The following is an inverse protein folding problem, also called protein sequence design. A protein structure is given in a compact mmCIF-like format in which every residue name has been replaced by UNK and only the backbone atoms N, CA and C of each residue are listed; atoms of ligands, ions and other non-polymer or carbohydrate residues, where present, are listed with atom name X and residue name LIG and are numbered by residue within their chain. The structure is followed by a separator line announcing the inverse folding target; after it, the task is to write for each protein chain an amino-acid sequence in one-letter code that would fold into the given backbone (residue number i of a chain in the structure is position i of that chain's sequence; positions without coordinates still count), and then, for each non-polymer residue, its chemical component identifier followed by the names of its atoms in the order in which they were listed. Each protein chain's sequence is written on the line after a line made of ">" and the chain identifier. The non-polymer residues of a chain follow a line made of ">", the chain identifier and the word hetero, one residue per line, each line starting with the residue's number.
data_IF_293217975425
#
_entry.id   IF_293217975425
#
_cell.length_a   1.000
_cell.length_b   1.000
_cell.length_c   1.000
_cell.angle_alpha   90.00
_cell.angle_beta   90.00
_cell.angle_gamma   90.00
#
_symmetry.space_group_name_H-M   'P 1'
#
loop_
_entity.id
_entity.type
_entity.pdbx_description
1 polymer ?
#
# COMPACT_ATOMS: atom_id res chain seq x y z
N UNK A 1 9.86 -28.24 20.32
CA UNK A 1 9.58 -27.21 19.46
C UNK A 1 10.19 -25.85 19.55
N UNK A 2 10.24 -25.32 18.83
CA UNK A 2 11.20 -23.80 18.85
C UNK A 2 9.65 -22.85 18.86
N UNK A 3 9.48 -21.74 20.09
CA UNK A 3 8.63 -20.84 20.21
C UNK A 3 8.02 -20.22 19.19
N UNK A 4 9.26 -20.19 18.16
CA UNK A 4 8.63 -19.66 16.73
C UNK A 4 7.85 -20.45 16.18
N UNK A 5 8.38 -21.82 15.74
CA UNK A 5 7.32 -22.91 15.44
C UNK A 5 5.50 -23.00 15.90
N UNK A 6 5.80 -22.84 17.38
CA UNK A 6 4.35 -22.75 18.27
C UNK A 6 3.54 -21.23 17.59
N UNK A 7 4.17 -20.40 17.62
CA UNK A 7 3.68 -19.12 17.34
C UNK A 7 3.59 -18.92 15.97
N UNK A 8 3.92 -19.45 14.85
CA UNK A 8 3.82 -19.26 13.43
C UNK A 8 2.43 -20.13 12.98
N UNK A 9 2.34 -21.57 13.85
CA UNK A 9 1.25 -22.24 13.96
C UNK A 9 -0.11 -21.57 14.24
N UNK A 10 0.30 -20.75 15.29
CA UNK A 10 -1.06 -20.17 16.22
C UNK A 10 -1.51 -18.79 15.15
N UNK A 11 -0.65 -18.21 14.35
CA UNK A 11 -0.53 -17.35 13.36
C UNK A 11 -1.68 -17.81 12.00
N UNK A 12 -1.03 -18.94 12.00
CA UNK A 12 -2.09 -19.59 10.74
C UNK A 12 -3.34 -20.21 10.68
N UNK A 13 -3.54 -20.97 11.74
CA UNK A 13 -4.82 -21.04 12.64
C UNK A 13 -5.43 -19.71 12.72
N UNK A 14 -5.09 -18.62 13.63
CA UNK A 14 -5.92 -17.18 13.37
C UNK A 14 -6.09 -16.82 12.03
N UNK A 15 -5.50 -16.93 11.26
CA UNK A 15 -5.63 -16.51 10.03
C UNK A 15 -7.17 -16.93 9.29
N UNK A 16 -7.01 -18.46 9.39
CA UNK A 16 -8.13 -19.65 9.13
C UNK A 16 -9.53 -19.42 10.29
N UNK A 17 -9.40 -18.73 11.03
CA UNK A 17 -10.26 -18.45 12.07
C UNK A 17 -10.51 -16.89 11.67
N UNK A 18 -9.97 -15.86 10.85
CA UNK A 18 -10.51 -14.40 10.42
C UNK A 18 -10.16 -13.86 11.70
N UNK A 19 -9.45 -14.20 12.91
CA UNK A 19 -8.33 -13.48 14.03
C UNK A 19 -7.72 -12.47 13.50
N UNK A 20 -7.03 -12.64 12.00
CA UNK A 20 -6.51 -12.04 11.61
C UNK A 20 -6.77 -11.99 9.83
N UNK A 21 -7.20 -10.50 9.94
CA UNK A 21 -8.27 -9.92 8.12
C UNK A 21 -7.85 -8.82 7.95
N UNK A 22 -7.81 -8.33 7.00
CA UNK A 22 -7.37 -7.17 6.21
C UNK A 22 -8.84 -6.40 5.90
N UNK A 23 -8.78 -5.25 5.81
CA UNK A 23 -10.45 -4.52 4.98
C UNK A 23 -9.58 -3.62 4.10
N UNK A 24 -10.62 -3.25 3.12
CA UNK A 24 -10.07 -2.45 2.67
C UNK A 24 -11.26 -1.29 2.71
N UNK A 25 -10.40 -0.33 3.01
CA UNK A 25 -11.26 1.10 3.18
C UNK A 25 -11.19 1.93 1.84
N UNK A 26 -12.15 3.39 2.13
CA UNK A 26 -12.35 3.95 1.30
C UNK A 26 -11.07 4.14 0.13
N UNK A 27 -10.92 4.54 -0.77
CA UNK A 27 -9.83 4.97 -1.68
C UNK A 27 -10.17 6.36 -1.48
N UNK A 28 -8.10 7.27 -1.56
CA UNK A 28 -8.47 8.57 -1.82
C UNK A 28 -7.76 8.86 -3.09
N UNK A 29 -7.79 9.76 -4.33
CA UNK A 29 -7.29 10.07 -4.91
C UNK A 29 -6.55 11.60 -5.50
N UNK A 30 -5.50 12.14 -5.16
CA UNK A 30 -4.92 13.30 -4.85
C UNK A 30 -4.51 13.44 -6.07
N UNK A 31 -4.76 14.60 -6.71
CA UNK A 31 -4.42 15.21 -7.71
C UNK A 31 -3.26 16.13 -7.53
N UNK A 32 -2.01 15.61 -8.42
CA UNK A 32 -0.89 16.25 -7.97
C UNK A 32 -0.19 17.11 -9.48
N UNK A 33 -0.73 16.22 -10.27
CA UNK A 33 -0.46 17.36 -11.43
C UNK A 33 -0.03 18.46 -11.99
N UNK A 34 -0.38 19.54 -10.87
CA UNK A 34 -0.39 20.93 -10.41
C UNK A 34 0.78 21.27 -9.94
N UNK A 35 1.45 20.15 -9.11
CA UNK A 35 2.51 20.54 -8.27
C UNK A 35 3.27 19.78 -8.46
N UNK A 36 3.57 18.59 -8.88
CA UNK A 36 4.20 17.59 -9.10
C UNK A 36 4.44 17.08 -10.00
N UNK A 37 4.90 15.18 -10.00
CA UNK A 37 4.32 14.65 -10.72
C UNK A 37 4.92 13.32 -9.75
N UNK A 38 3.78 12.13 -10.15
CA UNK A 38 3.37 11.96 -11.00
C UNK A 38 1.80 12.91 -10.86
N UNK A 39 0.72 12.71 -12.09
CA UNK A 39 0.01 13.20 -11.61
C UNK A 39 -1.41 12.97 -10.78
N UNK A 40 -1.52 11.86 -10.57
CA UNK A 40 -2.36 11.68 -9.30
C UNK A 40 -1.30 10.52 -8.71
N UNK A 41 -1.86 10.64 -7.70
CA UNK A 41 -1.66 9.56 -6.40
C UNK A 41 -2.74 8.81 -5.91
N UNK A 42 -2.80 7.40 -6.37
CA UNK A 42 -4.12 6.88 -5.06
C UNK A 42 -3.51 6.21 -4.00
N UNK A 43 -3.49 6.51 -3.28
CA UNK A 43 -3.99 5.85 -1.67
C UNK A 43 -4.63 4.93 -1.35
N UNK A 44 -4.06 3.47 -1.20
CA UNK A 44 -4.96 2.30 -0.72
C UNK A 44 -4.78 2.18 0.87
N UNK A 45 -5.78 2.27 1.13
CA UNK A 45 -6.27 2.62 2.67
C UNK A 45 -6.60 1.35 3.10
N UNK A 46 -5.67 0.64 3.69
CA UNK A 46 -6.25 -0.85 4.36
C UNK A 46 -6.37 -0.94 6.20
N UNK A 47 -7.14 -1.66 6.89
CA UNK A 47 -6.96 -2.00 8.26
C UNK A 47 -6.86 -3.50 8.46
N UNK A 48 -5.39 -3.91 8.57
CA UNK A 48 -5.49 -5.15 9.16
C UNK A 48 -5.61 -5.12 10.77
N UNK A 49 -6.76 -6.39 10.77
CA UNK A 49 -7.12 -6.41 12.16
C UNK A 49 -6.04 -7.60 12.29
N UNK A 50 -5.53 -8.15 13.53
CA UNK A 50 -4.53 -8.94 14.18
C UNK A 50 -4.88 -9.29 15.31
N UNK A 51 -6.07 -10.07 16.01
CA UNK A 51 -6.64 -10.69 16.96
C UNK A 51 -7.37 -9.42 17.35
N UNK A 52 -7.37 -8.63 18.50
CA UNK A 52 -8.04 -7.67 19.54
C UNK A 52 -7.75 -6.21 18.49
N UNK A 53 -6.40 -6.33 17.96
CA UNK A 53 -6.02 -5.47 17.93
C UNK A 53 -5.98 -4.72 16.24
N UNK A 54 -5.76 -3.14 15.32
CA UNK A 54 -6.14 -2.75 14.36
C UNK A 54 -4.92 -1.74 13.96
N UNK A 55 -4.52 -1.68 13.14
CA UNK A 55 -3.08 -1.34 12.10
C UNK A 55 -3.56 -0.73 11.06
N UNK A 56 -3.55 0.53 10.59
CA UNK A 56 -3.67 1.07 9.53
C UNK A 56 -2.14 0.82 8.58
N UNK A 57 -2.46 0.35 7.69
CA UNK A 57 -1.57 0.53 6.50
C UNK A 57 -2.07 1.61 5.31
N UNK A 58 -1.05 2.61 4.65
CA UNK A 58 -1.40 3.55 3.41
C UNK A 58 -0.40 2.98 2.93
N UNK A 59 -0.75 2.68 1.45
CA UNK A 59 -0.07 2.49 0.14
C UNK A 59 -0.34 3.75 -0.64
N UNK A 60 0.57 4.04 -1.21
CA UNK A 60 0.58 5.30 -2.35
C UNK A 60 0.77 4.65 -3.33
N UNK A 61 -0.14 4.75 -4.20
CA UNK A 61 0.09 4.30 -5.56
C UNK A 61 0.14 5.39 -6.60
N UNK A 62 1.07 5.17 -7.36
CA UNK A 62 1.23 6.45 -8.25
C UNK A 62 0.59 6.33 -10.12
N UNK A 63 0.07 7.33 -10.37
CA UNK A 63 -0.64 6.96 -11.56
C UNK A 63 -0.25 8.35 -12.40
N UNK A 64 0.35 8.03 -13.72
CA UNK A 64 0.78 8.69 -14.81
C UNK A 64 -0.33 9.23 -15.74
N UNK A 65 -0.71 9.71 -16.68
CA UNK A 65 -1.00 9.93 -17.75
C UNK A 65 -0.28 10.70 -18.93
N UNK A 66 0.47 9.75 -19.19
CA UNK A 66 1.31 10.04 -20.02
C UNK A 66 1.65 9.82 -21.42
N UNK A 67 1.40 10.28 -22.88
CA UNK A 67 1.04 9.97 -23.87
C UNK A 67 2.07 10.08 -25.03
N UNK A 68 3.06 9.97 -24.21
CA UNK A 68 5.09 9.87 -24.88
C UNK A 68 4.86 8.22 -24.32
N UNK A 69 4.28 7.16 -23.45
CA UNK A 69 4.01 5.69 -22.59
C UNK A 69 5.42 5.85 -21.67
N UNK A 70 5.43 4.67 -21.49
CA UNK A 70 6.14 4.33 -20.27
C UNK A 70 7.39 4.92 -20.11
N UNK A 71 8.37 5.20 -21.12
CA UNK A 71 9.36 5.67 -20.82
C UNK A 71 9.68 7.16 -19.80
N UNK A 72 8.80 7.71 -20.37
CA UNK A 72 8.91 9.08 -19.62
C UNK A 72 7.76 9.10 -17.91
N UNK A 73 7.25 8.13 -17.85
CA UNK A 73 6.77 7.81 -16.57
C UNK A 73 7.50 7.27 -15.94
N UNK A 74 8.91 6.70 -16.32
CA UNK A 74 9.57 6.11 -15.49
C UNK A 74 10.52 7.31 -15.05
N UNK A 75 10.66 8.22 -15.41
CA UNK A 75 11.16 9.76 -14.89
C UNK A 75 10.56 10.18 -13.66
N UNK A 76 9.19 10.37 -13.96
CA UNK A 76 8.50 10.68 -13.06
C UNK A 76 8.63 9.70 -11.83
N UNK A 77 8.30 8.52 -12.14
CA UNK A 77 8.32 7.28 -10.78
C UNK A 77 9.67 7.69 -10.13
N UNK A 78 11.03 8.20 -11.05
CA UNK A 78 11.86 8.25 -9.91
C UNK A 78 11.83 9.64 -9.05
N UNK A 79 11.18 10.45 -9.77
CA UNK A 79 11.22 12.07 -9.03
C UNK A 79 10.34 11.40 -7.59
N UNK A 80 9.30 11.09 -8.13
CA UNK A 80 8.11 10.58 -6.72
C UNK A 80 8.93 10.10 -5.97
N UNK A 81 9.61 8.75 -6.01
CA UNK A 81 10.77 8.17 -5.14
C UNK A 81 11.55 9.22 -4.32
N UNK A 82 12.14 10.09 -5.20
CA UNK A 82 13.52 10.87 -5.10
C UNK A 82 13.01 12.13 -3.81
N UNK A 83 11.68 12.56 -4.08
CA UNK A 83 10.66 13.25 -3.30
C UNK A 83 10.60 12.97 -1.78
N UNK A 84 9.72 11.48 -2.00
CA UNK A 84 9.22 11.39 -0.69
C UNK A 84 8.08 12.32 0.42
N UNK A 85 7.60 12.72 -0.55
CA UNK A 85 5.95 12.99 -0.65
C UNK A 85 4.98 12.15 0.11
N UNK A 86 4.91 11.12 -0.33
CA UNK A 86 4.25 10.07 -0.11
C UNK A 86 4.88 8.68 0.32
N UNK A 87 4.58 8.94 1.67
CA UNK A 87 5.23 7.71 2.57
C UNK A 87 4.64 6.20 2.49
N UNK A 88 5.33 5.16 2.22
CA UNK A 88 4.40 3.91 2.66
C UNK A 88 4.34 3.56 3.95
N UNK A 89 3.06 3.41 4.74
CA UNK A 89 2.95 3.20 6.21
C UNK A 89 2.56 1.91 6.45
N UNK A 90 3.57 0.69 6.83
CA UNK A 90 3.60 -0.80 7.24
C UNK A 90 3.82 -0.51 8.77
N UNK A 91 2.84 -1.56 9.20
CA UNK A 91 2.98 -1.87 10.74
C UNK A 91 3.89 -3.11 10.92
N UNK A 92 4.99 -2.61 11.85
CA UNK A 92 5.46 -3.62 12.43
C UNK A 92 4.75 -4.40 13.73
N UNK A 93 4.08 -5.70 13.94
CA UNK A 93 3.78 -6.65 14.88
C UNK A 93 5.17 -7.29 15.62
N UNK A 94 4.97 -6.37 16.92
CA UNK A 94 5.43 -7.01 17.78
C UNK A 94 5.41 -8.03 19.04
N UNK A 95 5.08 -8.86 19.53
CA UNK A 95 4.65 -9.69 20.48
C UNK A 95 6.00 -10.32 21.62
N UNK A 96 5.82 -9.70 22.52
CA UNK A 96 6.58 -10.01 23.65
C UNK A 96 6.00 -10.09 24.88
N UNK A 97 7.04 -10.87 26.26
CA UNK A 97 6.07 -11.00 27.48
C UNK A 97 5.70 -9.72 28.07
N UNK A 98 6.53 -8.57 27.95
CA UNK A 98 5.42 -7.17 28.30
C UNK A 98 4.54 -6.88 28.26
N UNK A 99 3.50 -6.48 29.14
CA UNK A 99 2.10 -6.12 29.46
C UNK A 99 1.65 -5.02 28.97
N UNK A 100 2.56 -4.35 28.56
CA UNK A 100 2.23 -2.54 28.36
C UNK A 100 2.40 -2.37 26.92
N UNK A 101 1.37 -2.39 26.18
CA UNK A 101 1.01 -1.91 25.07
C UNK A 101 1.50 -0.60 24.86
N UNK A 102 2.71 -0.86 24.04
CA UNK A 102 3.62 0.46 23.07
C UNK A 102 3.27 0.45 22.00
N UNK A 103 3.84 1.76 21.62
CA UNK A 103 3.40 2.01 20.20
C UNK A 103 4.83 3.33 19.80
N UNK A 104 5.53 3.17 18.79
CA UNK A 104 6.78 3.20 18.12
C UNK A 104 6.28 3.83 16.54
N UNK A 105 7.22 4.74 16.42
CA UNK A 105 7.25 4.84 14.76
C UNK A 105 8.43 5.54 14.46
N UNK A 106 8.85 4.92 13.25
CA UNK A 106 10.06 5.41 12.58
C UNK A 106 10.13 5.26 11.62
N UNK A 107 11.02 6.39 10.70
CA UNK A 107 10.88 6.18 9.42
C UNK A 107 12.02 5.68 8.82
N UNK A 108 11.93 4.68 8.05
CA UNK A 108 13.48 3.93 7.49
C UNK A 108 13.16 4.11 6.20
N UNK A 109 14.25 4.07 4.96
CA UNK A 109 14.14 4.04 3.35
C UNK A 109 14.16 2.10 3.35
N UNK A 110 12.89 1.73 3.05
CA UNK A 110 12.42 0.00 2.42
C UNK A 110 12.51 -0.01 0.84
N UNK A 111 12.75 -1.03 1.00
CA UNK A 111 12.82 -1.26 -0.91
C UNK A 111 11.45 -1.86 -1.35
N UNK A 112 11.48 -1.08 -2.10
CA UNK A 112 10.22 -1.05 -2.98
C UNK A 112 10.48 -1.44 -4.59
N UNK A 113 9.78 -1.92 -4.84
CA UNK A 113 9.66 -3.10 -6.41
C UNK A 113 8.50 -2.21 -7.08
N UNK A 114 8.75 -1.73 -8.10
CA UNK A 114 7.19 -1.13 -9.01
C UNK A 114 7.69 -2.21 -10.37
N UNK A 115 6.49 -2.68 -10.66
CA UNK A 115 5.70 -3.38 -12.03
C UNK A 115 5.00 -1.96 -12.35
N UNK A 116 4.88 -1.97 -13.55
CA UNK A 116 4.67 -0.94 -14.32
C UNK A 116 4.30 -1.44 -15.59
N UNK A 117 2.70 -1.26 -15.90
CA UNK A 117 1.84 -2.12 -17.00
C UNK A 117 1.18 -0.41 -17.28
N UNK A 118 1.89 -0.25 -18.88
CA UNK A 118 0.81 0.99 -19.20
C UNK A 118 -0.76 0.38 -19.93
N UNK A 119 -2.18 1.10 -19.53
CA UNK A 119 -3.38 0.67 -19.48
C UNK A 119 -3.90 1.94 -20.72
N UNK A 120 -4.48 0.90 -22.29
CA UNK A 120 -4.68 2.25 -22.79
C UNK A 120 -6.10 3.31 -22.57
N UNK A 121 -5.98 4.46 -22.72
CA UNK A 121 -7.15 5.40 -22.66
C UNK A 121 -8.44 4.59 -23.51
N UNK A 122 -8.41 4.31 -24.20
CA UNK A 122 -8.74 3.54 -25.33
C UNK A 122 -9.79 2.38 -24.39
N UNK A 123 -8.98 1.55 -24.26
CA UNK A 123 -9.49 0.12 -23.39
C UNK A 123 -10.39 0.74 -21.97
N UNK A 124 -10.04 1.85 -21.42
CA UNK A 124 -10.78 2.27 -20.31
C UNK A 124 -11.96 2.74 -20.31
N UNK A 125 -12.38 3.48 -21.73
CA UNK A 125 -13.29 4.58 -22.49
C UNK A 125 -14.79 3.70 -22.87
N UNK A 126 -13.77 2.29 -23.41
CA UNK A 126 -15.07 1.29 -23.86
C UNK A 126 -15.76 0.49 -22.83
N UNK A 127 -14.71 0.06 -21.52
CA UNK A 127 -15.01 -0.21 -20.25
C UNK A 127 -16.43 0.71 -20.13
N UNK A 128 -15.96 1.66 -19.68
CA UNK A 128 -16.96 2.82 -19.30
C UNK A 128 -18.24 3.17 -19.84
N UNK A 129 -18.42 2.58 -21.25
CA UNK A 129 -19.50 2.57 -22.53
C UNK A 129 -19.99 1.35 -22.05
N UNK A 130 -19.50 0.48 -21.75
CA UNK A 130 -20.52 -0.93 -21.43
C UNK A 130 -20.97 -0.71 -20.28
N UNK A 131 -20.54 -0.59 -19.23
CA UNK A 131 -21.27 -0.18 -17.97
C UNK A 131 -21.80 0.69 -17.83
N UNK A 132 -22.45 2.15 -18.49
CA UNK A 132 -23.43 2.65 -18.53
C UNK A 132 -25.03 2.22 -19.37
#
# INVERSE_FOLDING_TARGET
>A
MKPEDDFYSTLIDAINNEDITVKIKPLNLIPNYKRNSPDFVLILNLTLKFFSYYFDIELPIPIELEKAGINAALEDLRKFVERKHFEVKLPMIVVSGDSTPRRKTEEYNFPVRFEIKQISETSISNYLKDTR
#
